data_IF_815500981968
#
_entry.id   IF_815500981968
#
_cell.length_a   1.000
_cell.length_b   1.000
_cell.length_c   1.000
_cell.angle_alpha   90.00
_cell.angle_beta   90.00
_cell.angle_gamma   90.00
#
_symmetry.space_group_name_H-M   'P 1'
#
loop_
_entity.id
_entity.type
_entity.pdbx_description
1 polymer ?
#
# COMPACT_ATOMS: atom_id res chain seq x y z
N UNK A 1 19.52 -7.17 -29.60
CA UNK A 1 19.67 -8.65 -28.51
C UNK A 1 18.26 -10.01 -29.52
N UNK A 2 18.34 -11.15 -29.58
CA UNK A 2 17.31 -11.73 -30.54
C UNK A 2 16.00 -11.24 -29.87
N UNK A 3 15.19 -11.15 -31.18
CA UNK A 3 14.10 -10.38 -31.26
C UNK A 3 12.73 -11.27 -30.19
N UNK A 4 13.02 -12.73 -30.12
CA UNK A 4 12.12 -13.27 -29.12
C UNK A 4 12.57 -12.53 -27.22
N UNK A 5 14.02 -12.72 -27.27
CA UNK A 5 14.35 -12.12 -26.37
C UNK A 5 14.34 -10.96 -25.52
N UNK A 6 13.91 -9.48 -26.35
CA UNK A 6 13.81 -8.07 -26.56
C UNK A 6 12.25 -8.36 -26.69
N UNK A 7 11.19 -9.33 -26.40
CA UNK A 7 10.09 -8.82 -26.45
C UNK A 7 9.75 -9.69 -24.73
N UNK A 8 10.99 -10.57 -24.52
CA UNK A 8 10.90 -11.11 -23.35
C UNK A 8 10.83 -10.23 -22.33
N UNK A 9 12.37 -9.21 -22.33
CA UNK A 9 12.73 -8.36 -21.58
C UNK A 9 11.69 -6.86 -21.53
N UNK A 10 11.09 -6.81 -22.98
CA UNK A 10 9.57 -5.71 -22.66
C UNK A 10 8.36 -5.81 -21.72
N UNK A 11 8.30 -7.33 -21.63
CA UNK A 11 7.14 -7.96 -20.87
C UNK A 11 7.39 -8.07 -19.39
N UNK A 12 8.86 -7.95 -19.11
CA UNK A 12 8.97 -8.76 -18.00
C UNK A 12 9.42 -6.68 -17.19
N UNK A 13 9.66 -5.73 -17.96
CA UNK A 13 10.13 -4.40 -17.57
C UNK A 13 8.66 -3.92 -17.08
N UNK A 14 7.55 -4.17 -18.09
CA UNK A 14 6.13 -3.66 -17.82
C UNK A 14 5.57 -4.50 -16.26
N UNK A 15 5.58 -5.92 -16.47
CA UNK A 15 5.39 -6.12 -14.86
C UNK A 15 6.38 -5.82 -14.02
N UNK A 16 7.43 -5.65 -14.02
CA UNK A 16 8.14 -4.92 -13.09
C UNK A 16 7.52 -3.31 -12.87
N UNK A 17 7.47 -3.42 -13.60
CA UNK A 17 6.48 -1.42 -13.04
C UNK A 17 5.17 -1.50 -12.75
N UNK A 18 4.90 -2.85 -13.31
CA UNK A 18 3.35 -3.01 -12.81
C UNK A 18 3.25 -3.26 -10.72
N UNK A 19 4.23 -4.23 -10.91
CA UNK A 19 4.65 -4.28 -9.61
C UNK A 19 5.15 -3.34 -8.48
N UNK A 20 5.89 -2.51 -9.23
CA UNK A 20 6.35 -1.22 -8.22
C UNK A 20 4.99 -0.24 -7.92
N UNK A 21 3.61 0.05 -9.05
CA UNK A 21 3.08 0.48 -8.76
C UNK A 21 1.62 -0.03 -7.77
N UNK A 22 1.80 -0.98 -7.90
CA UNK A 22 0.81 -2.09 -6.97
C UNK A 22 1.19 -1.90 -5.88
N UNK A 23 2.51 -1.84 -5.56
CA UNK A 23 3.17 -1.99 -3.94
C UNK A 23 3.11 -0.77 -3.58
N UNK A 24 3.22 0.43 -4.17
CA UNK A 24 3.12 2.04 -3.78
C UNK A 24 1.60 1.72 -4.07
N UNK A 25 0.43 1.74 -4.63
CA UNK A 25 -0.58 1.84 -4.21
C UNK A 25 -1.20 1.34 -2.43
N UNK A 26 -0.73 -0.16 -2.69
CA UNK A 26 -0.58 -0.62 -0.98
C UNK A 26 -0.29 -0.02 0.06
N UNK A 27 1.18 -0.04 0.04
CA UNK A 27 1.55 0.93 0.61
C UNK A 27 1.09 2.46 1.33
N UNK A 28 0.73 3.31 -0.02
CA UNK A 28 -0.62 4.50 0.36
C UNK A 28 -1.56 4.28 0.94
N UNK A 29 -2.37 2.93 0.99
CA UNK A 29 -3.50 2.94 1.43
C UNK A 29 -3.27 2.70 3.21
N UNK A 30 -2.46 1.86 3.01
CA UNK A 30 -1.72 1.29 4.75
C UNK A 30 -1.49 2.86 5.62
N UNK A 31 -0.49 3.87 4.97
CA UNK A 31 0.15 4.99 5.49
C UNK A 31 -1.97 5.59 5.64
N UNK A 32 -2.98 5.85 4.50
CA UNK A 32 -4.45 6.50 4.86
C UNK A 32 -4.82 5.84 6.04
N UNK A 33 -5.46 5.12 6.09
CA UNK A 33 -5.33 4.08 7.04
C UNK A 33 -5.56 3.79 8.29
N UNK A 34 -3.88 4.00 8.66
CA UNK A 34 -3.25 4.38 9.72
C UNK A 34 -3.42 6.05 10.24
N UNK A 35 -3.06 6.64 9.23
CA UNK A 35 -3.67 8.19 9.23
C UNK A 35 -4.73 8.14 10.33
N UNK A 36 -5.95 7.97 9.86
CA UNK A 36 -7.45 8.07 9.83
C UNK A 36 -7.59 7.37 11.82
N UNK A 37 -6.98 6.07 11.03
CA UNK A 37 -6.99 5.24 12.81
C UNK A 37 -6.31 5.81 14.01
N UNK A 38 -5.06 6.67 13.90
CA UNK A 38 -4.38 7.22 14.34
C UNK A 38 -5.54 8.47 15.37
N UNK A 39 -6.11 9.64 14.44
CA UNK A 39 -6.54 10.32 14.47
C UNK A 39 -8.34 9.93 15.04
N UNK A 40 -9.09 9.24 14.89
CA UNK A 40 -10.11 8.54 15.68
C UNK A 40 -9.50 8.50 17.38
N UNK A 41 -8.32 7.42 17.21
CA UNK A 41 -8.05 6.84 18.68
C UNK A 41 -7.01 8.56 19.51
N UNK A 42 -7.07 9.58 19.30
CA UNK A 42 -6.95 10.60 19.90
C UNK A 42 -7.65 11.10 19.85
N UNK A 43 -9.47 10.87 19.39
CA UNK A 43 -10.13 11.75 19.49
C UNK A 43 -11.08 11.02 20.44
N UNK A 44 -10.83 9.88 20.64
CA UNK A 44 -11.31 8.55 21.71
C UNK A 44 -10.62 9.05 23.40
N UNK A 45 -9.44 9.77 23.06
CA UNK A 45 -8.63 9.27 24.12
C UNK A 45 -9.36 10.50 25.39
N UNK A 46 -9.09 11.63 23.99
CA UNK A 46 -10.07 13.24 24.52
C UNK A 46 -10.98 12.47 25.20
N UNK A 47 -12.24 12.31 24.44
CA UNK A 47 -13.45 12.25 24.93
C UNK A 47 -13.71 10.94 26.31
N UNK A 48 -12.81 10.48 26.29
CA UNK A 48 -12.29 9.13 28.00
C UNK A 48 -11.72 10.06 28.83
N UNK A 49 -10.92 11.03 28.63
CA UNK A 49 -10.48 11.71 29.32
C UNK A 49 -11.37 12.79 30.00
N UNK A 50 -11.94 13.59 29.09
CA UNK A 50 -13.47 14.69 29.53
C UNK A 50 -14.61 13.75 30.04
N UNK A 51 -14.51 13.12 29.51
CA UNK A 51 -15.59 11.76 30.28
C UNK A 51 -15.03 11.30 32.25
N UNK A 52 -14.04 11.08 32.31
CA UNK A 52 -13.50 10.90 33.47
C UNK A 52 -13.53 12.16 34.25
N UNK A 53 -12.97 13.42 34.18
CA UNK A 53 -13.16 14.66 34.89
C UNK A 53 -14.49 15.41 34.87
N UNK A 54 -15.67 14.79 33.98
CA UNK A 54 -16.73 15.29 34.12
C UNK A 54 -17.28 14.74 35.05
N UNK A 55 -17.29 13.64 35.34
CA UNK A 55 -17.94 12.46 36.07
C UNK A 55 -17.32 12.41 37.41
N UNK A 56 -15.74 12.85 37.60
CA UNK A 56 -15.20 13.17 39.14
C UNK A 56 -15.95 14.96 39.71
N UNK A 57 -15.96 15.43 38.54
CA UNK A 57 -16.18 17.10 38.78
C UNK A 57 -18.37 16.74 39.21
N UNK A 58 -19.32 16.09 39.05
CA UNK A 58 -20.45 15.45 39.47
C UNK A 58 -20.50 15.46 41.18
N UNK A 59 -19.39 15.28 41.95
CA UNK A 59 -18.73 14.52 43.12
C UNK A 59 -19.12 16.08 43.94
N UNK A 60 -18.20 17.37 43.36
CA UNK A 60 -18.44 18.32 43.76
C UNK A 60 -19.26 19.25 42.92
N UNK A 61 -19.80 19.14 41.87
CA UNK A 61 -20.39 20.44 41.32
C UNK A 61 -21.62 19.42 41.09
N UNK A 62 -23.25 20.05 41.53
CA UNK A 62 -24.33 19.32 41.08
C UNK A 62 -24.70 20.65 40.11
N UNK A 63 -24.15 20.49 38.91
CA UNK A 63 -25.20 21.45 37.54
C UNK A 63 -25.38 20.70 36.48
N UNK A 64 -26.76 20.49 36.36
CA UNK A 64 -27.39 20.02 35.31
C UNK A 64 -26.35 19.50 33.78
N UNK A 65 -26.07 20.77 33.56
CA UNK A 65 -25.27 20.84 32.36
C UNK A 65 -23.48 20.01 32.70
N UNK A 66 -23.23 19.91 33.41
CA UNK A 66 -22.12 18.65 33.73
C UNK A 66 -22.73 17.59 33.38
N UNK A 67 -23.54 17.00 33.85
CA UNK A 67 -24.33 15.85 33.68
C UNK A 67 -24.84 15.46 32.22
N UNK A 68 -25.18 16.64 31.82
CA UNK A 68 -25.71 16.32 30.45
C UNK A 68 -24.15 16.22 29.45
N UNK A 69 -23.37 16.75 29.46
CA UNK A 69 -22.24 16.97 28.92
C UNK A 69 -21.45 16.10 29.37
N UNK A 70 -21.20 15.00 30.52
CA UNK A 70 -20.77 13.90 30.63
C UNK A 70 -21.55 12.77 29.98
N UNK A 71 -22.47 12.90 29.80
CA UNK A 71 -23.68 11.53 29.28
C UNK A 71 -23.35 11.36 28.05
N UNK A 72 -23.14 12.85 26.86
CA UNK A 72 -23.11 12.58 25.91
C UNK A 72 -21.72 12.40 25.30
N UNK A 73 -20.73 13.16 26.11
CA UNK A 73 -19.33 12.99 25.79
C UNK A 73 -18.90 10.78 26.07
N UNK A 74 -19.77 10.81 27.11
CA UNK A 74 -19.23 9.32 27.66
C UNK A 74 -20.53 8.46 26.45
N UNK A 75 -21.37 8.40 26.06
CA UNK A 75 -22.01 7.78 24.86
C UNK A 75 -20.96 7.60 23.87
N UNK A 76 -20.66 9.39 23.21
CA UNK A 76 -19.82 9.35 22.12
C UNK A 76 -19.02 8.48 21.74
N UNK A 77 -17.62 8.20 23.41
CA UNK A 77 -16.69 7.49 23.46
C UNK A 77 -17.03 6.15 23.58
N UNK A 78 -17.97 5.51 23.53
CA UNK A 78 -18.03 4.09 23.84
C UNK A 78 -19.04 3.85 22.52
N UNK A 79 -19.39 4.60 21.40
CA UNK A 79 -19.95 4.40 20.29
C UNK A 79 -18.67 4.39 19.28
N UNK A 80 -17.92 5.42 19.18
CA UNK A 80 -16.42 5.58 18.78
C UNK A 80 -15.84 4.13 19.09
N UNK A 81 -15.34 3.63 20.52
CA UNK A 81 -14.85 2.71 20.87
C UNK A 81 -15.51 0.93 19.96
N UNK A 82 -17.05 0.95 20.48
CA UNK A 82 -17.45 0.17 19.66
C UNK A 82 -17.59 -0.12 18.01
N UNK A 83 -17.60 1.19 17.53
CA UNK A 83 -17.21 1.12 15.89
C UNK A 83 -15.84 0.74 15.90
N UNK A 84 -14.75 0.89 16.47
CA UNK A 84 -13.41 0.48 16.10
C UNK A 84 -13.32 -1.34 16.28
N UNK A 85 -13.71 -1.59 17.51
CA UNK A 85 -13.91 -3.07 17.48
C UNK A 85 -14.95 -3.49 16.49
N UNK A 86 -15.73 -3.29 15.79
CA UNK A 86 -16.54 -3.58 14.51
C UNK A 86 -15.61 -3.36 13.50
N UNK A 87 -15.26 -2.52 13.24
CA UNK A 87 -14.43 -2.51 11.81
C UNK A 87 -12.88 -3.00 12.47
N UNK A 88 -12.63 -3.63 11.83
CA UNK A 88 -11.40 -4.45 11.66
C UNK A 88 -10.10 -3.20 11.10
N UNK A 89 -9.90 -2.50 11.90
CA UNK A 89 -9.22 -1.13 10.98
C UNK A 89 -7.40 -1.97 10.92
N UNK A 90 -7.56 -2.05 12.37
CA UNK A 90 -5.92 -2.59 12.56
C UNK A 90 -5.54 -4.14 11.70
N UNK A 91 -6.86 -4.66 11.42
CA UNK A 91 -6.67 -5.87 10.33
C UNK A 91 -6.21 -5.86 8.86
N UNK A 92 -7.26 -4.71 8.32
CA UNK A 92 -7.20 -3.80 6.99
C UNK A 92 -6.31 -3.14 7.05
N UNK A 93 -5.44 -2.36 7.75
CA UNK A 93 -3.93 -2.03 7.80
C UNK A 93 -2.97 -2.79 7.63
N UNK A 94 -3.09 -4.33 8.67
CA UNK A 94 -1.96 -5.35 8.39
C UNK A 94 -2.07 -5.91 6.85
N UNK A 95 -3.47 -5.88 6.74
CA UNK A 95 -3.41 -6.88 5.19
C UNK A 95 -2.97 -5.88 4.32
N UNK A 96 -3.61 -4.79 3.82
CA UNK A 96 -2.42 -3.93 3.39
C UNK A 96 -1.12 -3.35 3.33
N UNK A 97 -0.29 -3.98 4.26
CA UNK A 97 1.44 -3.76 4.66
C UNK A 97 1.36 -5.12 4.04
N UNK A 98 1.17 -6.21 4.30
CA UNK A 98 1.35 -7.66 4.22
C UNK A 98 1.39 -7.63 2.78
N UNK A 99 0.64 -7.43 2.06
CA UNK A 99 0.25 -7.36 0.35
C UNK A 99 1.50 -6.16 -0.19
N UNK A 100 1.90 -5.19 0.49
CA UNK A 100 2.55 -4.10 0.24
C UNK A 100 4.31 -5.11 0.39
N UNK A 101 4.86 -5.81 1.54
CA UNK A 101 5.55 -6.79 1.79
C UNK A 101 5.74 -7.70 0.17
N UNK A 102 4.55 -8.74 0.16
CA UNK A 102 4.94 -9.18 -0.94
C UNK A 102 4.72 -8.95 -1.89
N UNK A 103 4.48 -7.99 -2.62
CA UNK A 103 4.58 -6.68 -3.72
C UNK A 103 6.03 -6.40 -3.70
N UNK A 104 7.14 -6.04 -3.04
CA UNK A 104 7.95 -6.08 -2.70
C UNK A 104 8.84 -7.10 -3.12
N UNK A 105 8.93 -8.25 -2.56
CA UNK A 105 9.41 -9.35 -2.67
C UNK A 105 9.48 -9.65 -4.22
N UNK A 106 7.98 -9.89 -5.07
CA UNK A 106 7.87 -9.84 -6.17
C UNK A 106 8.88 -8.56 -7.04
N UNK A 107 8.49 -7.54 -6.61
CA UNK A 107 9.41 -6.29 -7.29
C UNK A 107 11.33 -6.85 -7.53
N UNK A 108 11.23 -7.31 -6.33
CA UNK A 108 13.18 -7.26 -6.20
C UNK A 108 13.65 -8.92 -6.81
N UNK A 109 12.55 -9.75 -6.96
CA UNK A 109 12.03 -10.73 -8.15
C UNK A 109 12.10 -10.63 -9.30
N UNK A 110 11.33 -9.98 -9.59
CA UNK A 110 11.55 -9.47 -11.11
C UNK A 110 12.84 -8.61 -11.48
N UNK A 111 12.98 -8.09 -10.53
CA UNK A 111 14.53 -7.29 -10.57
C UNK A 111 15.30 -8.20 -11.20
N UNK A 112 15.59 -9.36 -10.27
CA UNK A 112 16.65 -10.19 -10.42
C UNK A 112 16.69 -10.85 -11.93
N UNK A 113 15.34 -10.97 -12.60
CA UNK A 113 15.20 -11.65 -14.03
C UNK A 113 15.49 -10.63 -14.63
N UNK A 114 15.82 -9.55 -14.30
CA UNK A 114 16.09 -8.36 -15.33
C UNK A 114 17.56 -8.56 -15.68
N UNK A 115 18.26 -8.57 -14.61
CA UNK A 115 19.52 -8.83 -14.30
C UNK A 115 20.06 -10.09 -15.08
N UNK A 116 19.56 -11.04 -15.01
CA UNK A 116 19.87 -12.21 -15.67
C UNK A 116 19.62 -12.30 -17.38
N UNK A 117 18.19 -11.80 -17.74
CA UNK A 117 17.98 -10.98 -18.72
C UNK A 117 19.61 -10.36 -19.58
N UNK A 118 19.78 -9.72 -18.45
CA UNK A 118 20.99 -8.64 -19.38
C UNK A 118 22.31 -8.99 -19.39
N UNK A 119 22.77 -9.82 -18.20
CA UNK A 119 23.81 -10.51 -18.47
C UNK A 119 23.96 -11.58 -19.05
N UNK A 120 22.85 -12.04 -19.64
CA UNK A 120 23.25 -12.72 -21.17
C UNK A 120 23.09 -14.65 -20.39
N UNK A 121 22.97 -14.17 -19.14
CA UNK A 121 23.18 -15.85 -17.89
C UNK A 121 22.53 -17.33 -18.31
N UNK A 122 21.66 -17.10 -19.00
CA UNK A 122 20.78 -18.05 -19.49
C UNK A 122 19.64 -18.11 -20.87
N UNK A 123 19.41 -19.00 -21.65
CA UNK A 123 18.84 -19.04 -22.62
C UNK A 123 17.54 -18.48 -22.14
N UNK A 124 16.73 -18.26 -23.57
CA UNK A 124 15.32 -17.94 -23.39
C UNK A 124 14.53 -18.45 -22.69
N UNK A 125 14.61 -19.53 -23.08
CA UNK A 125 13.44 -20.51 -22.66
C UNK A 125 13.72 -20.43 -21.20
N UNK A 126 14.00 -20.75 -20.89
CA UNK A 126 14.37 -20.60 -19.62
C UNK A 126 13.91 -19.28 -18.51
N UNK A 127 14.44 -18.41 -19.53
CA UNK A 127 14.07 -16.73 -18.80
C UNK A 127 12.59 -17.13 -18.90
N UNK A 128 11.93 -17.31 -19.73
CA UNK A 128 10.32 -17.31 -19.93
C UNK A 128 9.96 -18.25 -19.23
N UNK A 129 10.27 -19.48 -18.87
CA UNK A 129 9.60 -20.31 -17.44
C UNK A 129 9.77 -19.56 -16.24
N UNK A 130 10.70 -19.00 -16.16
CA UNK A 130 11.35 -17.84 -14.47
C UNK A 130 10.22 -17.09 -14.76
N UNK A 131 9.90 -16.62 -15.74
CA UNK A 131 8.62 -15.02 -16.05
C UNK A 131 7.68 -15.66 -15.78
N UNK A 132 7.18 -16.98 -16.17
CA UNK A 132 5.59 -17.97 -16.19
C UNK A 132 5.38 -17.78 -14.56
N UNK A 133 6.56 -18.42 -14.06
CA UNK A 133 6.55 -18.81 -12.32
C UNK A 133 6.40 -17.62 -11.26
N UNK A 134 7.23 -16.42 -12.26
CA UNK A 134 6.63 -15.04 -10.93
C UNK A 134 5.17 -14.61 -11.65
N UNK A 135 4.95 -14.64 -12.17
CA UNK A 135 3.74 -14.35 -13.00
C UNK A 135 2.73 -14.88 -12.17
N UNK A 136 2.68 -16.55 -12.01
CA UNK A 136 2.02 -17.32 -11.32
C UNK A 136 1.79 -17.08 -9.63
N UNK A 137 3.36 -16.66 -9.15
CA UNK A 137 3.00 -16.11 -7.52
C UNK A 137 2.57 -14.63 -7.51
N UNK A 138 2.59 -13.65 -8.25
CA UNK A 138 2.15 -12.19 -8.57
C UNK A 138 0.78 -12.39 -8.65
N UNK A 139 -0.03 -13.92 -9.52
CA UNK A 139 -1.12 -13.93 -9.65
C UNK A 139 -2.00 -14.45 -8.16
N UNK A 140 -1.43 -15.28 -7.36
CA UNK A 140 -1.88 -15.18 -5.88
C UNK A 140 -1.54 -14.22 -4.78
N UNK A 141 -0.98 -13.15 -5.25
CA UNK A 141 -0.47 -11.92 -3.89
C UNK A 141 -1.48 -11.22 -4.52
N UNK A 142 -2.14 -11.17 -5.85
CA UNK A 142 -3.24 -9.98 -6.15
C UNK A 142 -4.57 -10.80 -5.95
N UNK A 143 -5.21 -12.14 -5.90
CA UNK A 143 -5.91 -12.83 -5.10
C UNK A 143 -6.11 -12.42 -3.96
N UNK A 144 -5.56 -12.29 -3.34
CA UNK A 144 -5.44 -12.21 -1.75
C UNK A 144 -5.20 -10.84 -1.37
N UNK A 145 -5.15 -9.53 -2.54
CA UNK A 145 -5.03 -8.33 -1.89
C UNK A 145 -6.57 -7.33 -1.89
N UNK A 146 -6.30 -6.59 -0.68
CA UNK A 146 -7.85 -6.10 -0.22
C UNK A 146 -7.56 -4.34 -1.66
N UNK A 147 -8.60 -4.56 -1.57
CA UNK A 147 -9.38 -3.54 -1.98
C UNK A 147 -8.74 -1.91 -1.78
N UNK A 148 -8.43 -0.97 -2.88
CA UNK A 148 -7.40 0.08 -2.53
C UNK A 148 -8.85 1.59 -3.05
N UNK A 149 -8.31 2.39 -2.89
CA UNK A 149 -9.45 3.80 -2.74
C UNK A 149 -8.27 4.28 -3.98
N UNK A 150 -9.29 5.93 -4.77
CA UNK A 150 -9.05 6.31 -5.98
C UNK A 150 -7.79 7.28 -4.72
N UNK A 151 -7.95 7.62 -3.48
CA UNK A 151 -6.75 8.64 -2.84
C UNK A 151 -5.39 7.96 -2.90
N UNK A 152 -5.42 6.81 -2.51
CA UNK A 152 -4.39 6.05 -2.22
C UNK A 152 -3.35 5.64 -4.00
N UNK A 153 -4.65 5.48 -4.91
CA UNK A 153 -3.99 5.70 -6.29
C UNK A 153 -3.27 7.03 -6.54
N UNK A 154 -3.84 8.44 -5.99
CA UNK A 154 -3.84 9.70 -6.68
C UNK A 154 -2.04 9.75 -5.75
N UNK A 155 -1.87 9.55 -4.46
CA UNK A 155 -0.86 9.43 -3.77
C UNK A 155 0.37 8.57 -4.27
N UNK A 156 -0.39 7.70 -4.82
CA UNK A 156 0.76 6.10 -5.29
C UNK A 156 1.30 7.00 -7.02
N UNK A 157 0.32 7.61 -8.06
CA UNK A 157 0.63 8.26 -9.23
C UNK A 157 1.63 9.62 -8.31
N UNK A 158 1.58 11.01 -7.54
CA UNK A 158 2.62 11.91 -7.50
C UNK A 158 3.43 11.28 -6.55
N UNK A 159 3.83 10.27 -5.89
CA UNK A 159 4.99 9.34 -5.42
C UNK A 159 5.97 8.94 -6.91
N UNK A 160 5.38 8.39 -7.51
CA UNK A 160 6.25 7.91 -8.99
C UNK A 160 6.19 8.69 -10.12
N UNK A 161 5.80 9.53 -9.99
CA UNK A 161 6.01 10.65 -10.98
C UNK A 161 4.79 9.82 -12.48
N UNK A 162 4.37 9.31 -12.10
CA UNK A 162 3.37 7.95 -13.63
C UNK A 162 2.11 9.20 -13.61
N UNK A 163 1.99 8.76 -15.15
CA UNK A 163 1.08 9.80 -15.74
C UNK A 163 -0.39 9.20 -15.90
N UNK A 164 -0.16 7.80 -16.14
CA UNK A 164 -1.37 6.67 -16.36
C UNK A 164 -1.61 5.31 -15.87
N UNK A 165 -2.53 4.57 -15.46
CA UNK A 165 -2.55 3.64 -15.00
C UNK A 165 -2.30 2.27 -16.21
N UNK A 166 -1.42 1.86 -15.58
CA UNK A 166 -0.97 0.54 -16.52
C UNK A 166 -0.85 0.69 -17.94
N UNK A 167 0.03 1.72 -18.04
CA UNK A 167 0.53 2.11 -19.43
C UNK A 167 2.07 2.84 -18.95
N UNK A 168 2.96 2.58 -19.09
CA UNK A 168 4.28 2.75 -18.29
C UNK A 168 4.88 2.51 -19.73
N UNK A 169 5.65 4.11 -19.94
CA UNK A 169 6.88 4.58 -20.73
C UNK A 169 8.46 4.05 -20.52
N UNK A 170 8.77 4.10 -20.97
CA UNK A 170 10.49 3.33 -20.77
C UNK A 170 11.24 4.04 -19.66
N UNK A 171 10.71 5.61 -19.49
CA UNK A 171 11.23 6.96 -18.89
C UNK A 171 10.65 6.04 -17.41
N UNK A 172 9.40 6.14 -17.30
CA UNK A 172 8.90 5.88 -15.95
C UNK A 172 9.00 4.47 -15.27
N UNK A 173 9.76 3.52 -16.45
CA UNK A 173 10.09 2.26 -15.91
C UNK A 173 11.59 2.44 -15.11
N UNK A 174 12.40 3.20 -15.68
CA UNK A 174 14.12 3.45 -16.08
C UNK A 174 14.52 4.45 -14.56
N UNK A 175 13.22 4.89 -14.36
CA UNK A 175 12.94 5.58 -13.26
C UNK A 175 13.33 4.93 -12.00
N UNK A 176 12.84 3.82 -12.01
CA UNK A 176 12.52 2.31 -10.91
C UNK A 176 13.45 1.43 -10.98
N UNK A 177 14.43 2.01 -12.18
CA UNK A 177 15.56 1.05 -11.96
C UNK A 177 16.84 1.81 -11.55
N UNK A 178 18.01 1.02 -11.53
CA UNK A 178 19.62 1.51 -11.29
C UNK A 178 19.97 1.38 -12.67
N UNK A 179 21.01 2.44 -12.35
CA UNK A 179 21.70 2.97 -14.45
C UNK A 179 22.15 1.28 -15.02
N UNK A 180 22.44 0.63 -14.45
CA UNK A 180 23.06 -0.69 -15.09
C UNK A 180 21.52 -1.59 -15.57
N UNK A 181 20.31 -1.40 -15.62
CA UNK A 181 19.12 -2.17 -15.66
C UNK A 181 18.48 -1.27 -16.55
N UNK A 182 18.81 0.15 -17.02
CA UNK A 182 18.07 0.96 -17.40
C UNK A 182 18.27 0.70 -18.68
N UNK A 183 17.25 0.65 -19.79
CA UNK A 183 17.20 0.73 -21.25
C UNK A 183 17.90 1.45 -21.82
N UNK A 184 19.38 1.60 -22.15
CA UNK A 184 20.12 2.65 -22.84
C UNK A 184 19.08 3.70 -24.09
N UNK A 185 18.56 4.64 -23.44
CA UNK A 185 18.03 5.49 -24.50
C UNK A 185 19.52 5.80 -25.34
N UNK A 186 19.18 5.27 -26.75
CA UNK A 186 20.03 5.95 -28.29
C UNK A 186 19.74 7.14 -27.93
N UNK A 187 20.89 8.45 -27.03
CA UNK A 187 20.56 9.50 -27.58
C UNK A 187 21.20 9.72 -28.99
#
# INVERSE_FOLDING_TARGET
MNKDREILEDNVRHTFMSVVWSHKIQEKEADILSEKFKLYELIRIVCASLTSVGLISLIFIDEFWIKLLSTIVSFISTFISMFFKSFEVQNNVSNHKKTAIDLLILRDKFRLLLIEIQMNKADTKEIFQKYDDLQRELGEVYKDAPNTTDKAVERAYKALEINKDNEFSDKEIDANLPNSLKRRSFE
#
